data_IF_807541360986
#
_entry.id   IF_807541360986
#
_cell.length_a   1.000
_cell.length_b   1.000
_cell.length_c   1.000
_cell.angle_alpha   90.00
_cell.angle_beta   90.00
_cell.angle_gamma   90.00
#
_symmetry.space_group_name_H-M   'P 1'
#
loop_
_entity.id
_entity.type
_entity.pdbx_description
1 polymer ?
#
# COMPACT_ATOMS: atom_id res chain seq x y z
N UNK A 1 15.90 -14.69 0.11
CA UNK A 1 15.85 -15.75 -0.84
C UNK A 1 16.80 -15.70 -2.40
N UNK A 2 17.52 -16.35 -2.45
CA UNK A 2 18.31 -15.86 -3.77
C UNK A 2 18.09 -17.07 -4.69
N UNK A 3 18.58 -17.51 -5.91
CA UNK A 3 18.25 -19.09 -6.81
C UNK A 3 19.51 -19.93 -6.22
N UNK A 4 20.54 -19.53 -6.02
CA UNK A 4 21.75 -19.79 -5.64
C UNK A 4 21.35 -20.44 -4.26
N UNK A 5 21.03 -20.05 -3.18
CA UNK A 5 20.43 -20.25 -1.83
C UNK A 5 19.80 -21.69 -1.94
N UNK A 6 18.84 -21.41 -3.03
CA UNK A 6 17.64 -22.31 -3.25
C UNK A 6 17.99 -23.69 -3.44
N UNK A 7 19.16 -23.63 -5.02
CA UNK A 7 19.72 -24.83 -5.10
C UNK A 7 20.27 -25.19 -4.55
N UNK A 8 21.33 -24.81 -3.25
CA UNK A 8 21.39 -25.78 -2.39
C UNK A 8 21.27 -26.22 -1.39
N UNK A 9 19.95 -26.42 -1.64
CA UNK A 9 18.86 -26.86 -0.76
C UNK A 9 18.75 -28.37 -0.64
N UNK A 10 18.55 -28.32 -2.37
CA UNK A 10 18.69 -30.02 -3.13
C UNK A 10 17.32 -29.93 -2.74
N UNK A 11 16.05 -29.27 -2.83
CA UNK A 11 14.83 -29.54 -2.81
C UNK A 11 14.22 -30.50 -3.62
N UNK A 12 13.06 -31.27 -3.03
CA UNK A 12 12.19 -32.13 -4.35
C UNK A 12 11.41 -31.14 -5.42
N UNK A 13 10.87 -30.20 -4.05
CA UNK A 13 9.64 -29.45 -4.25
C UNK A 13 9.80 -27.92 -3.40
N UNK A 14 9.65 -26.87 -4.38
CA UNK A 14 9.34 -25.33 -3.74
C UNK A 14 7.91 -25.28 -4.28
N UNK A 15 7.73 -24.39 -2.85
CA UNK A 15 7.07 -23.56 -2.97
C UNK A 15 6.75 -22.05 -2.75
N UNK A 16 7.00 -21.22 -3.39
CA UNK A 16 7.62 -19.76 -3.77
C UNK A 16 5.69 -19.03 -3.31
N UNK A 17 6.21 -18.42 -2.07
CA UNK A 17 5.05 -17.32 -1.67
C UNK A 17 5.67 -15.94 -1.27
N UNK A 18 6.38 -15.48 -2.12
CA UNK A 18 7.41 -14.26 -1.80
C UNK A 18 6.30 -13.07 -1.31
N UNK A 19 5.28 -13.17 -1.91
CA UNK A 19 3.99 -11.92 -1.65
C UNK A 19 4.31 -10.96 -2.72
N UNK A 20 4.05 -9.75 -2.24
CA UNK A 20 4.36 -8.69 -3.07
C UNK A 20 4.41 -7.36 -2.16
N UNK A 21 5.01 -5.89 -3.04
CA UNK A 21 5.72 -4.89 -2.22
C UNK A 21 4.39 -3.93 -2.58
N UNK A 22 4.76 -3.04 -1.90
CA UNK A 22 4.10 -1.64 -2.03
C UNK A 22 4.28 -0.91 -3.70
N UNK A 23 3.08 -0.64 -4.61
CA UNK A 23 3.42 -0.13 -5.70
C UNK A 23 3.77 1.28 -5.56
N UNK A 24 4.96 1.93 -6.06
CA UNK A 24 5.81 2.98 -5.86
C UNK A 24 4.46 4.00 -6.93
N UNK A 25 3.97 5.14 -6.95
CA UNK A 25 3.54 5.80 -7.32
C UNK A 25 4.38 7.09 -8.54
N UNK A 26 4.30 7.16 -9.94
CA UNK A 26 5.42 8.20 -10.35
C UNK A 26 4.69 9.26 -10.24
N UNK A 27 4.88 9.74 -9.11
CA UNK A 27 5.05 11.16 -8.36
C UNK A 27 6.59 12.12 -8.39
N UNK A 28 6.81 12.94 -8.99
CA UNK A 28 8.22 13.73 -8.71
C UNK A 28 8.60 14.26 -6.86
N UNK A 29 9.29 13.59 -6.62
CA UNK A 29 9.45 13.92 -5.43
C UNK A 29 9.72 12.38 -4.34
N UNK A 30 8.77 11.27 -5.27
CA UNK A 30 8.47 10.13 -4.09
C UNK A 30 9.85 9.45 -3.66
N UNK A 31 11.18 10.11 -3.96
CA UNK A 31 12.06 9.07 -3.63
C UNK A 31 13.06 10.11 -2.20
N UNK A 32 12.04 11.13 -1.45
CA UNK A 32 12.79 12.32 -0.29
C UNK A 32 12.53 11.47 0.97
N UNK A 33 13.12 11.52 1.24
CA UNK A 33 13.60 11.04 2.98
C UNK A 33 12.47 10.98 3.83
N UNK A 34 11.38 12.02 3.82
CA UNK A 34 9.69 11.96 4.56
C UNK A 34 8.87 11.14 3.71
N UNK A 35 9.24 10.67 2.59
CA UNK A 35 8.09 10.26 1.87
C UNK A 35 8.51 8.23 2.12
N UNK A 36 7.45 7.45 2.61
CA UNK A 36 7.64 6.12 2.88
C UNK A 36 6.25 5.20 2.41
N UNK A 37 6.22 4.47 1.81
CA UNK A 37 5.30 3.34 2.03
C UNK A 37 4.69 3.26 3.55
N UNK A 38 3.45 2.51 2.70
CA UNK A 38 2.47 2.13 4.36
C UNK A 38 2.54 1.03 5.16
N UNK A 39 3.99 -0.02 4.62
CA UNK A 39 4.48 -0.62 5.07
C UNK A 39 5.11 -0.29 6.30
N UNK A 40 6.35 0.78 5.86
CA UNK A 40 7.47 1.36 6.38
C UNK A 40 6.67 2.66 7.80
N UNK A 41 5.61 2.83 7.37
CA UNK A 41 4.63 3.78 8.15
C UNK A 41 4.66 3.11 9.44
N UNK A 42 3.67 1.95 9.00
CA UNK A 42 3.02 1.08 10.03
C UNK A 42 3.89 1.22 11.62
N UNK A 43 5.19 0.47 11.73
CA UNK A 43 5.77 0.31 12.46
C UNK A 43 6.10 1.75 13.10
N UNK A 44 6.22 2.91 12.45
CA UNK A 44 6.76 4.06 13.05
C UNK A 44 5.81 5.20 13.15
N UNK A 45 4.79 4.49 13.40
CA UNK A 45 3.68 5.86 13.64
C UNK A 45 3.59 6.40 15.01
N UNK A 46 4.73 6.64 15.80
CA UNK A 46 4.53 7.35 16.74
C UNK A 46 5.75 7.84 16.76
N UNK A 47 6.82 8.29 15.75
CA UNK A 47 7.76 8.78 15.14
C UNK A 47 7.52 9.68 14.27
N UNK A 48 6.59 9.52 13.77
CA UNK A 48 5.85 10.33 12.37
C UNK A 48 5.32 11.32 12.76
N UNK A 49 6.06 12.18 12.25
CA UNK A 49 5.42 14.09 12.20
C UNK A 49 3.97 14.49 12.71
N UNK A 50 3.89 15.50 12.62
CA UNK A 50 2.34 15.75 13.44
C UNK A 50 1.10 15.89 11.95
N UNK A 51 1.51 15.71 11.00
CA UNK A 51 0.74 16.42 9.74
C UNK A 51 1.44 15.36 8.82
N UNK A 52 0.34 14.08 8.72
CA UNK A 52 0.95 13.15 7.86
C UNK A 52 -0.72 13.09 6.20
N UNK A 53 0.61 13.18 5.45
CA UNK A 53 -0.61 12.93 3.99
C UNK A 53 -0.20 11.41 3.36
N UNK A 54 -1.70 10.56 3.16
CA UNK A 54 -1.56 9.23 2.34
C UNK A 54 -1.80 9.45 1.03
N UNK A 55 -0.97 9.03 0.30
CA UNK A 55 -1.55 8.96 -1.53
C UNK A 55 -2.21 7.78 -1.55
N UNK A 56 -3.60 7.32 -1.88
CA UNK A 56 -4.46 6.61 -2.00
C UNK A 56 -5.44 6.02 -0.90
N UNK A 57 -6.54 5.78 -1.13
CA UNK A 57 -8.02 5.62 -0.32
C UNK A 57 -8.34 4.46 -0.24
N UNK A 58 -7.46 3.42 -0.88
CA UNK A 58 -7.77 1.78 -0.95
C UNK A 58 -7.72 1.36 1.11
N UNK A 59 -8.07 0.26 0.83
CA UNK A 59 -7.88 -0.40 2.23
C UNK A 59 -6.74 0.07 3.47
N UNK A 60 -5.61 -0.45 2.59
CA UNK A 60 -4.22 -0.56 3.42
C UNK A 60 -4.52 1.36 3.90
N UNK A 61 -4.75 2.30 2.99
CA UNK A 61 -4.18 3.75 3.09
C UNK A 61 -5.21 3.97 4.19
N UNK A 62 -6.72 3.58 4.14
CA UNK A 62 -7.47 3.64 5.27
C UNK A 62 -7.50 3.18 6.62
N UNK A 63 -7.35 1.96 6.69
CA UNK A 63 -6.48 1.38 7.69
C UNK A 63 -5.04 2.12 8.64
N UNK A 64 -4.43 2.49 7.52
CA UNK A 64 -3.11 2.95 8.18
C UNK A 64 -3.38 4.35 8.87
N UNK A 65 -4.34 5.47 7.98
CA UNK A 65 -4.89 6.84 8.30
C UNK A 65 -5.61 6.75 9.91
N UNK A 66 -6.89 5.61 9.83
CA UNK A 66 -7.04 5.34 11.23
C UNK A 66 -6.36 4.61 12.41
N UNK A 67 -5.51 4.31 11.80
CA UNK A 67 -4.44 3.98 13.19
C UNK A 67 -3.38 4.90 13.48
N UNK A 68 -2.98 5.74 12.61
CA UNK A 68 -2.03 6.87 12.52
C UNK A 68 -2.93 7.62 13.49
N UNK A 69 -4.48 8.01 13.45
CA UNK A 69 -5.20 9.10 13.96
C UNK A 69 -5.29 8.50 15.52
N UNK A 70 -4.81 7.51 16.54
CA UNK A 70 -4.80 7.06 17.38
C UNK A 70 -3.29 6.93 18.23
N UNK A 71 -2.51 7.61 17.18
CA UNK A 71 -1.21 8.10 17.63
C UNK A 71 -1.11 9.83 17.50
N UNK A 72 -2.51 10.37 17.55
CA UNK A 72 -2.61 11.33 17.74
C UNK A 72 -2.04 12.53 16.54
N UNK A 73 -1.67 11.70 14.79
CA UNK A 73 -1.47 12.45 13.86
C UNK A 73 -2.83 12.78 13.24
N UNK A 74 -2.41 14.19 12.70
CA UNK A 74 -3.71 14.82 11.66
C UNK A 74 -3.04 14.25 10.06
N UNK A 75 -4.01 13.30 10.24
CA UNK A 75 -4.06 12.39 8.77
C UNK A 75 -5.12 12.91 7.68
N UNK A 76 -4.98 13.71 6.64
CA UNK A 76 -5.38 13.56 5.26
C UNK A 76 -4.81 12.25 3.85
N UNK A 77 -6.27 11.66 3.38
CA UNK A 77 -6.12 10.69 2.78
C UNK A 77 -6.78 11.48 1.21
N UNK A 78 -5.20 11.37 0.19
CA UNK A 78 -5.63 12.11 -0.93
C UNK A 78 -5.76 10.70 -2.44
N UNK A 79 -7.06 10.76 -3.00
CA UNK A 79 -7.66 9.79 -3.74
C UNK A 79 -7.64 10.78 -4.66
N UNK A 80 -7.12 10.05 -6.21
CA UNK A 80 -7.50 10.43 -7.49
C UNK A 80 -8.77 10.10 -8.09
N UNK A 81 -9.58 8.94 -7.43
CA UNK A 81 -10.59 8.34 -7.79
C UNK A 81 -11.68 9.19 -6.87
N UNK A 82 -13.08 9.05 -7.23
CA UNK A 82 -14.68 10.24 -6.62
C UNK A 82 -14.56 9.35 -5.41
N UNK A 83 -14.46 7.62 -5.35
CA UNK A 83 -15.04 6.92 -4.30
C UNK A 83 -13.46 6.07 -3.86
N UNK A 84 -13.56 5.53 -2.59
CA UNK A 84 -12.98 4.56 -1.78
C UNK A 84 -12.73 2.97 -2.62
N UNK A 85 -11.53 2.56 -2.34
CA UNK A 85 -11.80 0.95 -3.10
C UNK A 85 -11.91 0.41 -1.83
N UNK A 86 -12.92 -0.52 -2.30
CA UNK A 86 -13.67 -1.24 -1.28
C UNK A 86 -13.25 -2.53 -1.21
N UNK A 87 -12.14 -3.11 -1.44
CA UNK A 87 -11.49 -4.20 -1.85
C UNK A 87 -12.03 -6.22 -1.80
N UNK A 88 -13.56 -5.29 -2.33
CA UNK A 88 -14.66 -6.49 -2.71
C UNK A 88 -15.27 -7.09 -0.72
N UNK A 89 -15.30 -6.75 0.04
CA UNK A 89 -15.35 -6.97 1.10
C UNK A 89 -16.87 -5.78 2.12
N UNK A 90 -17.80 -6.02 1.70
CA UNK A 90 -18.76 -4.66 2.22
C UNK A 90 -18.92 -4.52 3.32
N UNK A 91 -19.19 -5.67 4.52
CA UNK A 91 -19.35 -5.71 5.74
C UNK A 91 -17.95 -4.86 6.33
N UNK A 92 -16.93 -4.98 5.82
CA UNK A 92 -15.16 -4.57 6.24
C UNK A 92 -15.69 -2.98 6.26
N UNK A 93 -15.94 -2.59 4.81
CA UNK A 93 -16.41 -1.38 4.31
C UNK A 93 -17.35 -0.94 5.23
N UNK A 94 -18.47 -0.89 5.98
CA UNK A 94 -19.11 -0.62 6.83
C UNK A 94 -18.81 -0.12 7.89
N UNK A 95 -17.98 -1.24 8.62
CA UNK A 95 -16.93 -1.05 9.72
C UNK A 95 -16.27 0.54 9.62
N UNK A 96 -15.44 0.40 8.31
CA UNK A 96 -14.59 1.48 8.28
C UNK A 96 -15.41 2.87 7.54
N UNK A 97 -16.41 2.74 6.96
CA UNK A 97 -17.05 4.01 7.39
C UNK A 97 -17.46 4.25 8.65
N UNK A 98 -18.21 3.51 9.53
CA UNK A 98 -18.38 4.54 11.09
C UNK A 98 -17.10 4.78 11.50
N UNK A 99 -15.90 3.85 11.64
CA UNK A 99 -14.63 4.69 11.73
C UNK A 99 -13.88 5.93 11.18
N UNK A 100 -14.27 6.15 10.17
CA UNK A 100 -13.68 7.34 9.29
C UNK A 100 -14.60 8.35 10.36
N UNK A 101 -15.94 8.18 9.88
CA UNK A 101 -16.94 9.45 10.32
C UNK A 101 -16.79 9.55 11.85
N UNK A 102 -16.21 7.99 12.89
CA UNK A 102 -16.01 8.56 14.22
C UNK A 102 -14.49 9.00 14.58
N UNK A 103 -14.21 9.34 14.05
CA UNK A 103 -12.81 9.88 14.54
C UNK A 103 -12.24 11.07 13.33
N UNK A 104 -13.37 10.94 12.48
CA UNK A 104 -12.73 12.24 11.56
C UNK A 104 -11.63 12.32 10.92
N UNK A 105 -11.17 10.92 10.18
CA UNK A 105 -10.52 10.59 8.27
C UNK A 105 -11.13 11.60 7.55
N UNK A 106 -10.00 12.62 7.33
CA UNK A 106 -9.75 13.35 5.93
C UNK A 106 -9.43 12.87 5.14
N UNK A 107 -10.87 12.23 4.22
CA UNK A 107 -10.42 12.09 2.70
C UNK A 107 -10.98 13.25 1.48
N UNK A 108 -9.68 13.44 0.64
CA UNK A 108 -10.03 14.22 -0.42
C UNK A 108 -10.37 13.26 -1.73
N UNK A 109 -11.11 13.30 -2.03
CA UNK A 109 -11.70 12.58 -3.95
C UNK A 109 -11.05 13.60 -4.70
N UNK A 110 -10.89 12.98 -5.89
CA UNK A 110 -10.78 13.71 -7.13
C UNK A 110 -9.61 14.42 -6.95
N UNK A 111 -8.54 14.14 -5.88
CA UNK A 111 -7.08 14.89 -5.39
C UNK A 111 -5.92 14.26 -5.69
N UNK A 112 -5.62 14.15 -7.50
CA UNK A 112 -4.19 13.36 -7.78
C UNK A 112 -3.36 14.52 -7.37
N UNK A 113 -2.29 13.52 -6.36
CA UNK A 113 -0.30 14.13 -6.26
C UNK A 113 -0.18 14.51 -7.67
N UNK A 114 0.35 15.65 -7.66
CA UNK A 114 1.23 15.57 -9.01
C UNK A 114 2.88 16.29 -8.95
N UNK A 115 3.07 16.61 -7.41
CA UNK A 115 4.55 16.49 -7.09
C UNK A 115 4.45 16.91 -5.46
N UNK A 116 5.63 16.22 -4.83
CA UNK A 116 6.19 15.88 -3.47
C UNK A 116 7.00 17.08 -3.31
N UNK A 117 6.98 17.47 -2.14
CA UNK A 117 8.00 19.04 -2.06
C UNK A 117 8.43 18.06 -0.25
N UNK A 118 9.21 18.75 0.23
CA UNK A 118 10.09 18.97 1.39
C UNK A 118 8.80 19.80 2.46
N UNK A 119 7.68 20.50 2.28
CA UNK A 119 6.71 20.67 2.71
C UNK A 119 5.62 20.31 2.64
N UNK A 120 5.12 19.54 1.88
CA UNK A 120 3.78 18.41 1.65
C UNK A 120 4.02 18.31 -0.19
N UNK A 121 2.62 18.44 -0.68
CA UNK A 121 2.21 17.83 -1.75
C UNK A 121 1.26 18.75 -2.65
N UNK A 122 1.77 19.66 -3.91
CA UNK A 122 1.12 19.80 -4.67
C UNK A 122 -0.09 18.88 -5.60
N UNK A 123 -1.30 18.89 -5.88
CA UNK A 123 -2.26 18.35 -6.17
C UNK A 123 -3.07 18.81 -7.09
N UNK A 124 -3.58 18.39 -8.36
CA UNK A 124 -4.56 18.70 -8.74
C UNK A 124 -5.77 18.46 -8.26
N UNK A 125 -7.05 19.44 -8.63
CA UNK A 125 -8.21 19.02 -7.81
C UNK A 125 -9.31 20.08 -9.68
N UNK A 126 -10.44 19.45 -9.25
CA UNK A 126 -11.56 19.61 -10.19
C UNK A 126 -11.79 21.34 -10.30
N UNK A 127 -11.48 22.07 -9.08
CA UNK A 127 -11.24 23.69 -9.06
C UNK A 127 -9.66 24.33 -8.83
N UNK A 128 -8.97 23.58 -9.98
CA UNK A 128 -7.52 23.60 -9.94
C UNK A 128 -6.68 22.99 -8.96
N UNK A 129 -5.01 23.63 -8.73
CA UNK A 129 -3.82 23.20 -8.58
C UNK A 129 -4.19 23.78 -6.90
N UNK A 130 -3.95 22.79 -6.26
CA UNK A 130 -3.92 23.03 -4.54
C UNK A 130 -2.51 22.39 -3.84
N UNK A 131 -1.99 23.38 -2.58
CA UNK A 131 -1.29 22.42 -1.80
C UNK A 131 -1.61 22.07 -0.63
N UNK A 132 -0.83 20.84 -0.43
CA UNK A 132 -0.94 20.39 1.47
C UNK A 132 -0.16 20.34 2.14
N UNK A 133 -0.22 21.00 2.93
CA UNK A 133 1.29 20.52 3.92
C UNK A 133 1.40 19.53 4.66
N UNK A 134 2.36 18.89 4.76
CA UNK A 134 2.46 17.44 5.49
C UNK A 134 4.05 17.65 5.96
N UNK A 135 4.57 17.05 7.08
CA UNK A 135 5.70 16.73 7.78
C UNK A 135 6.14 15.19 7.13
N UNK A 136 5.08 14.51 6.46
CA UNK A 136 5.47 13.14 6.26
C UNK A 136 4.47 12.67 5.06
N UNK A 137 4.87 12.08 3.92
CA UNK A 137 3.67 11.45 3.09
C UNK A 137 4.41 9.90 2.51
N UNK A 138 3.19 9.19 2.50
CA UNK A 138 2.91 7.93 2.56
C UNK A 138 2.04 7.30 1.34
N UNK A 139 2.96 6.45 0.81
CA UNK A 139 2.08 6.09 -0.34
C UNK A 139 1.52 4.70 -0.05
N UNK A 140 0.41 4.22 -0.82
CA UNK A 140 -0.75 3.21 -0.33
C UNK A 140 -1.65 2.99 -1.42
N UNK A 141 -0.52 3.60 -2.76
CA UNK A 141 -1.09 3.11 -3.91
C UNK A 141 -1.18 1.49 -4.94
N UNK A 142 -1.01 0.44 -4.13
CA UNK A 142 -1.59 -0.70 -3.92
C UNK A 142 -0.50 -1.14 -4.07
N UNK A 143 -0.34 -2.79 -4.74
CA UNK A 143 0.64 -3.73 -4.74
C UNK A 143 1.15 -4.02 -5.56
N UNK A 144 2.28 -4.64 -6.20
CA UNK A 144 3.08 -5.18 -7.30
C UNK A 144 3.54 -6.38 -6.96
N UNK A 145 2.61 -7.58 -7.29
CA UNK A 145 3.79 -8.93 -7.24
C UNK A 145 5.14 -9.01 -7.17
N UNK A 146 5.73 -9.96 -6.67
CA UNK A 146 6.93 -10.21 -6.41
C UNK A 146 7.10 -11.39 -7.48
N UNK A 147 6.69 -11.23 -8.78
CA UNK A 147 6.46 -12.31 -10.08
C UNK A 147 8.25 -12.83 -10.46
N UNK A 148 9.05 -11.63 -10.69
CA UNK A 148 9.95 -11.94 -11.41
C UNK A 148 11.22 -12.69 -9.92
N UNK A 149 11.18 -12.48 -9.24
CA UNK A 149 11.59 -12.88 -7.78
C UNK A 149 11.50 -14.39 -7.70
N UNK A 150 10.19 -14.54 -7.78
CA UNK A 150 9.35 -15.99 -7.52
C UNK A 150 10.02 -16.94 -8.62
N UNK A 151 9.80 -16.61 -10.29
CA UNK A 151 9.69 -16.92 -11.18
C UNK A 151 11.17 -17.06 -11.26
N UNK A 152 11.96 -16.37 -11.11
CA UNK A 152 13.95 -16.93 -10.88
C UNK A 152 14.21 -18.13 -9.79
N UNK A 153 12.87 -18.29 -8.91
CA UNK A 153 13.20 -19.78 -8.35
C UNK A 153 12.49 -20.49 -9.10
N UNK A 154 12.23 -20.96 -10.41
CA UNK A 154 11.02 -22.08 -10.87
C UNK A 154 12.49 -23.19 -11.54
N UNK A 155 13.44 -23.02 -11.65
CA UNK A 155 14.94 -23.86 -11.65
C UNK A 155 15.19 -24.30 -10.82
N UNK A 156 15.12 -24.25 -9.35
CA UNK A 156 15.97 -24.87 -8.49
C UNK A 156 15.14 -25.39 -8.14
N UNK A 157 14.76 -26.57 -8.47
CA UNK A 157 14.13 -27.50 -7.75
C UNK A 157 13.35 -28.30 -9.09
N UNK A 158 12.98 -29.70 -8.93
CA UNK A 158 12.69 -30.61 -10.04
C UNK A 158 10.70 -29.94 -9.98
N UNK A 159 10.10 -29.41 -8.84
CA UNK A 159 8.74 -29.30 -8.98
C UNK A 159 8.67 -27.67 -8.30
N UNK A 160 8.05 -27.34 -8.83
CA UNK A 160 7.74 -25.47 -8.76
C UNK A 160 6.32 -25.18 -8.71
N UNK A 161 6.01 -24.39 -7.26
CA UNK A 161 4.83 -23.75 -7.19
C UNK A 161 4.60 -22.68 -7.02
N UNK A 162 3.78 -21.41 -7.24
CA UNK A 162 3.81 -20.24 -6.87
C UNK A 162 2.34 -20.03 -6.08
N UNK A 163 2.03 -19.31 -5.22
CA UNK A 163 0.76 -19.03 -4.90
C UNK A 163 0.73 -18.02 -3.51
N UNK A 164 -0.14 -17.61 -3.38
CA UNK A 164 -0.66 -15.93 -3.01
C UNK A 164 -0.51 -14.95 -3.82
N UNK A 165 0.39 -13.61 -3.03
CA UNK A 165 0.24 -12.13 -3.66
C UNK A 165 1.40 -11.89 -4.72
N UNK A 166 2.52 -13.11 -4.13
CA UNK A 166 3.63 -13.17 -5.68
C UNK A 166 2.86 -13.55 -7.09
N UNK A 167 1.57 -13.81 -7.56
CA UNK A 167 0.60 -14.30 -8.07
C UNK A 167 -0.05 -13.09 -8.47
N UNK A 168 -1.14 -12.75 -7.62
CA UNK A 168 -1.92 -11.87 -7.52
C UNK A 168 -1.99 -11.14 -6.13
N UNK A 169 -1.97 -10.26 -5.64
CA UNK A 169 -1.85 -9.34 -4.56
C UNK A 169 -3.96 -9.38 -4.55
N UNK A 170 -4.29 -9.85 -3.16
CA UNK A 170 -5.70 -10.14 -2.98
C UNK A 170 -5.82 -10.20 -1.59
N UNK A 171 -7.37 -9.88 -1.11
CA UNK A 171 -7.31 -9.82 0.64
C UNK A 171 -7.84 -11.11 0.49
N UNK A 172 -7.60 -11.81 2.18
CA UNK A 172 -7.87 -13.23 2.67
C UNK A 172 -9.63 -13.43 2.23
N UNK A 173 -9.88 -12.84 1.83
CA UNK A 173 -11.87 -13.96 1.58
C UNK A 173 -11.52 -13.93 -0.09
N UNK A 174 -10.54 -13.34 -0.77
CA UNK A 174 -10.53 -13.60 -2.15
C UNK A 174 -9.58 -14.59 -2.87
N UNK A 175 -9.00 -15.43 -1.68
CA UNK A 175 -8.22 -16.54 -1.43
C UNK A 175 -9.19 -17.50 -2.41
N UNK A 176 -8.66 -17.67 -3.42
CA UNK A 176 -9.65 -19.10 -3.95
C UNK A 176 -8.38 -20.50 -3.62
N UNK A 177 -8.55 -21.55 -3.58
CA UNK A 177 -7.89 -22.78 -3.72
C UNK A 177 -7.51 -22.65 -5.34
N UNK A 178 -6.55 -22.52 -5.62
CA UNK A 178 -5.63 -23.30 -7.09
C UNK A 178 -6.45 -24.02 -7.31
N UNK A 179 -7.18 -24.40 -8.47
CA UNK A 179 -7.55 -25.81 -8.93
C UNK A 179 -6.43 -27.08 -8.85
N UNK A 180 -6.31 -28.04 -8.12
CA UNK A 180 -5.66 -28.87 -7.90
C UNK A 180 -5.15 -29.95 -9.73
#
# INVERSE_FOLDING_TARGET
>A
MTPEYAEDLNADVIIAALGAKAARPQVPGIDSNHVLSAQEAYPLAEKLGPGVIILGAGLVGIELGLHLIRYGKQVTILEMTDHMSDGGNFLHMLGLHAEIKKRGLKILFNTQAIQITDKGVSCRTPEGDRFYEADQVVYAAGQKPLREETTALACCAPEFYMLGDCVTPQNITQLHPLPI
#
